data_IF_631651296954
#
_entry.id   IF_631651296954
#
_cell.length_a   1.000
_cell.length_b   1.000
_cell.length_c   1.000
_cell.angle_alpha   90.00
_cell.angle_beta   90.00
_cell.angle_gamma   90.00
#
_symmetry.space_group_name_H-M   'P 1'
#
loop_
_entity.id
_entity.type
_entity.pdbx_description
1 polymer ?
#
# COMPACT_ATOMS: atom_id res chain seq x y z
N UNK A 1 -17.34 1.96 -21.70
CA UNK A 1 -16.05 2.29 -21.10
C UNK A 1 -15.70 3.79 -21.48
N UNK A 2 -15.57 4.54 -20.48
CA UNK A 2 -15.58 6.01 -20.62
C UNK A 2 -13.69 6.00 -20.84
N UNK A 3 -13.34 6.79 -22.42
CA UNK A 3 -12.07 6.83 -22.62
C UNK A 3 -11.61 8.23 -21.73
N UNK A 4 -10.02 7.94 -21.15
CA UNK A 4 -10.27 9.33 -20.16
C UNK A 4 -9.49 10.32 -21.31
N UNK A 5 -9.87 11.96 -21.17
CA UNK A 5 -8.95 12.73 -22.35
C UNK A 5 -7.48 12.79 -21.61
N UNK A 6 -6.45 13.41 -23.10
CA UNK A 6 -5.20 13.35 -22.77
C UNK A 6 -4.43 14.39 -21.62
N UNK A 7 -5.59 15.27 -21.15
CA UNK A 7 -5.23 16.27 -19.89
C UNK A 7 -5.62 15.67 -19.01
N UNK A 8 -6.08 14.36 -18.49
CA UNK A 8 -6.64 13.99 -17.28
C UNK A 8 -5.28 12.92 -17.20
N UNK A 9 -5.02 12.43 -18.40
CA UNK A 9 -4.18 11.40 -18.19
C UNK A 9 -2.83 11.74 -17.91
N UNK A 10 -2.48 13.38 -18.31
CA UNK A 10 -1.42 14.13 -18.21
C UNK A 10 -1.37 14.83 -16.44
N UNK A 11 -2.66 15.11 -15.96
CA UNK A 11 -2.94 15.06 -14.34
C UNK A 11 -2.34 14.42 -13.96
N UNK A 12 -2.42 13.15 -14.25
CA UNK A 12 -2.38 11.78 -13.69
C UNK A 12 -1.07 11.48 -13.45
N UNK A 13 -0.19 11.16 -14.50
CA UNK A 13 1.22 11.61 -14.53
C UNK A 13 1.93 12.66 -13.51
N UNK A 14 1.35 13.79 -13.91
CA UNK A 14 2.24 14.65 -12.85
C UNK A 14 2.03 14.24 -11.41
N UNK A 15 0.98 13.77 -10.96
CA UNK A 15 0.28 13.67 -9.77
C UNK A 15 1.45 12.68 -9.53
N UNK A 16 1.26 11.54 -10.18
CA UNK A 16 2.40 10.33 -9.88
C UNK A 16 3.53 10.29 -9.81
N UNK A 17 4.29 11.36 -10.80
CA UNK A 17 6.05 11.97 -10.56
C UNK A 17 6.24 12.62 -8.81
N UNK A 18 5.01 13.27 -9.18
CA UNK A 18 4.98 14.40 -7.45
C UNK A 18 5.39 13.55 -5.86
N UNK A 19 4.11 12.61 -6.11
CA UNK A 19 3.96 11.89 -5.30
C UNK A 19 4.98 10.56 -4.67
N UNK A 20 5.90 10.04 -5.96
CA UNK A 20 6.69 9.19 -5.44
C UNK A 20 7.88 10.09 -5.39
N UNK A 21 8.19 10.99 -6.23
CA UNK A 21 9.04 12.01 -5.33
C UNK A 21 8.98 12.28 -4.07
N UNK A 22 7.84 12.92 -3.55
CA UNK A 22 7.44 13.03 -2.44
C UNK A 22 8.03 11.78 -1.42
N UNK A 23 7.69 10.37 -1.62
CA UNK A 23 7.98 9.16 -0.99
C UNK A 23 9.30 9.18 -1.02
N UNK A 24 10.00 8.96 -1.80
CA UNK A 24 11.50 8.98 -2.33
C UNK A 24 12.33 9.79 -1.47
N UNK A 25 11.59 11.16 -0.73
CA UNK A 25 12.89 12.09 -0.63
C UNK A 25 12.42 11.71 0.97
N UNK A 26 11.70 10.99 1.49
CA UNK A 26 11.57 10.53 2.83
C UNK A 26 10.48 9.04 3.23
N UNK A 27 11.76 8.29 2.33
CA UNK A 27 11.49 6.81 2.03
C UNK A 27 10.96 6.15 3.33
N UNK A 28 11.52 6.94 4.39
CA UNK A 28 10.98 6.36 5.94
C UNK A 28 9.92 6.26 6.25
N UNK A 29 8.83 6.89 5.68
CA UNK A 29 7.24 6.70 5.75
C UNK A 29 6.61 5.20 5.29
N UNK A 30 7.30 4.40 4.01
CA UNK A 30 7.00 3.30 3.87
C UNK A 30 8.05 2.06 3.94
N UNK A 31 9.88 2.68 4.44
CA UNK A 31 10.65 1.47 4.46
C UNK A 31 11.36 1.65 5.61
N UNK A 32 11.71 0.73 6.27
CA UNK A 32 11.22 -0.35 6.40
C UNK A 32 10.27 -0.27 7.03
N UNK A 33 9.28 -1.51 6.44
CA UNK A 33 8.08 -1.77 7.57
C UNK A 33 7.40 -0.79 8.91
N UNK A 34 6.91 0.15 8.80
CA UNK A 34 6.70 0.93 9.78
C UNK A 34 5.89 0.67 11.06
N UNK A 35 5.19 -0.32 10.86
CA UNK A 35 4.74 -1.04 11.68
C UNK A 35 4.81 -2.53 11.83
N UNK A 36 5.78 -3.05 13.16
CA UNK A 36 6.58 -4.47 13.13
C UNK A 36 5.21 -5.29 13.93
N UNK A 37 4.58 -4.71 14.72
CA UNK A 37 3.28 -5.43 15.59
C UNK A 37 2.41 -5.67 15.26
N UNK A 38 1.80 -6.89 14.67
CA UNK A 38 1.11 -7.79 13.81
C UNK A 38 -0.17 -7.50 14.19
N UNK A 39 -0.53 -7.39 15.84
CA UNK A 39 -1.63 -7.48 16.13
C UNK A 39 -2.24 -5.89 15.91
N UNK A 40 -1.12 -4.73 16.07
CA UNK A 40 -1.26 -3.05 15.69
C UNK A 40 -1.64 -3.06 14.03
N UNK A 41 -0.77 -3.98 13.56
CA UNK A 41 -1.60 -4.20 11.74
C UNK A 41 -2.95 -4.44 11.26
N UNK A 42 -3.14 -6.03 12.29
CA UNK A 42 -4.57 -6.02 12.28
C UNK A 42 -5.76 -5.05 12.46
N UNK A 43 -5.41 -4.20 13.74
CA UNK A 43 -6.36 -3.32 13.87
C UNK A 43 -6.28 -2.41 12.69
N UNK A 44 -5.24 -1.84 12.36
CA UNK A 44 -5.40 -0.84 10.91
C UNK A 44 -5.36 -1.08 9.85
N UNK A 45 -5.73 -2.56 9.62
CA UNK A 45 -5.98 -3.15 8.47
C UNK A 45 -7.31 -3.73 8.59
N UNK A 46 -8.25 -2.78 9.21
CA UNK A 46 -9.76 -3.30 9.50
C UNK A 46 -10.76 -3.81 8.47
N UNK A 47 -10.02 -3.68 7.28
CA UNK A 47 -10.72 -4.71 6.13
C UNK A 47 -10.25 -6.43 6.18
N UNK A 48 -9.54 -6.56 7.47
CA UNK A 48 -9.35 -8.22 7.82
C UNK A 48 -10.25 -8.33 8.99
N UNK A 49 -10.71 -7.69 9.51
CA UNK A 49 -11.49 -7.67 10.52
C UNK A 49 -13.25 -7.45 10.48
N UNK A 50 -13.52 -7.22 9.13
CA UNK A 50 -14.95 -7.24 8.94
C UNK A 50 -15.71 -8.56 8.60
N UNK A 51 -16.93 -8.15 8.94
CA UNK A 51 -18.08 -9.54 9.34
C UNK A 51 -18.00 -10.41 7.86
N UNK A 52 -17.67 -10.10 6.91
CA UNK A 52 -17.52 -10.81 5.43
C UNK A 52 -15.97 -9.93 4.89
N UNK A 53 -14.98 -10.78 5.37
CA UNK A 53 -13.34 -10.12 4.66
C UNK A 53 -13.50 -10.72 3.39
N UNK A 54 -13.83 -10.02 2.29
CA UNK A 54 -12.88 -10.36 0.95
C UNK A 54 -12.35 -11.33 1.22
N UNK A 55 -12.55 -12.71 0.64
CA UNK A 55 -11.55 -13.82 0.96
C UNK A 55 -10.11 -13.56 -0.01
N UNK A 56 -9.90 -12.80 0.25
CA UNK A 56 -8.44 -12.01 -0.47
C UNK A 56 -7.33 -11.82 0.95
N UNK A 57 -6.33 -12.82 0.72
CA UNK A 57 -5.28 -13.17 1.94
C UNK A 57 -4.38 -11.61 1.49
N UNK A 58 -3.96 -11.01 3.01
CA UNK A 58 -3.03 -10.57 2.63
C UNK A 58 -1.75 -10.18 2.05
N UNK A 59 -1.59 -9.04 0.92
CA UNK A 59 -0.06 -9.10 0.10
C UNK A 59 0.70 -8.36 0.99
N UNK A 60 1.92 -8.13 0.86
CA UNK A 60 2.82 -7.58 1.37
C UNK A 60 2.94 -6.35 0.82
N UNK A 61 2.88 -6.27 -0.67
CA UNK A 61 2.12 -5.43 -1.59
C UNK A 61 1.25 -4.54 -1.34
N UNK A 62 -0.05 -5.46 -1.21
CA UNK A 62 -1.23 -4.75 -0.38
C UNK A 62 -1.12 -3.72 1.01
N UNK A 63 0.25 -4.27 1.71
CA UNK A 63 -0.05 -3.23 3.20
C UNK A 63 1.10 -2.49 2.80
N UNK A 64 2.02 -2.61 1.38
CA UNK A 64 2.50 -1.38 1.26
C UNK A 64 1.70 -0.32 0.57
N UNK A 65 0.85 -0.36 0.26
CA UNK A 65 -0.35 0.19 -0.92
C UNK A 65 -0.84 0.47 0.20
N UNK A 66 -1.16 0.14 1.39
CA UNK A 66 -2.08 0.82 2.67
C UNK A 66 -0.88 2.04 3.42
N UNK A 67 0.02 1.63 3.51
CA UNK A 67 1.14 2.79 3.50
C UNK A 67 1.43 3.85 2.98
N UNK A 68 1.58 4.04 1.65
CA UNK A 68 1.24 4.90 0.04
C UNK A 68 -0.05 5.75 0.90
N UNK A 69 -1.23 4.62 0.52
CA UNK A 69 -2.52 5.64 0.67
C UNK A 69 -2.56 6.37 1.96
N UNK A 70 -1.89 5.95 3.08
CA UNK A 70 -2.10 7.16 4.81
C UNK A 70 -1.30 7.99 4.21
N UNK A 71 -0.08 8.29 3.98
CA UNK A 71 0.81 9.07 3.43
C UNK A 71 0.34 9.85 2.43
N UNK A 72 -0.48 9.68 1.76
CA UNK A 72 -0.88 10.50 0.88
C UNK A 72 -3.03 10.90 1.04
N UNK A 73 -3.10 10.69 2.46
CA UNK A 73 -4.70 10.65 2.61
C UNK A 73 -5.37 12.10 2.64
N UNK A 74 -4.17 13.06 2.84
CA UNK A 74 -4.63 14.90 3.00
C UNK A 74 -4.50 15.18 1.25
N UNK A 75 -4.13 14.52 0.45
CA UNK A 75 -3.83 14.85 -0.91
C UNK A 75 -4.27 14.71 -1.84
N UNK A 76 -6.11 14.84 -1.76
CA UNK A 76 -6.88 14.42 -2.69
C UNK A 76 -6.35 13.85 -3.98
N UNK A 77 -5.54 12.52 -3.40
CA UNK A 77 -4.91 12.10 -4.63
C UNK A 77 -5.79 10.80 -5.70
N UNK A 78 -5.73 10.41 -7.09
CA UNK A 78 -6.73 9.64 -7.45
C UNK A 78 -6.10 8.61 -7.27
N UNK A 79 -6.65 7.11 -7.45
CA UNK A 79 -6.85 6.02 -6.55
C UNK A 79 -5.92 5.16 -7.59
N UNK A 80 -5.37 5.52 -8.54
CA UNK A 80 -4.71 5.21 -9.71
C UNK A 80 -3.52 5.48 -9.25
N UNK A 81 -2.72 6.84 -9.16
CA UNK A 81 -1.73 7.07 -8.47
C UNK A 81 -1.25 6.77 -7.18
N UNK A 82 -1.92 6.23 -6.48
CA UNK A 82 -1.59 5.20 -5.12
C UNK A 82 -1.56 3.93 -5.78
N UNK A 83 -1.46 3.46 -6.50
CA UNK A 83 -1.89 1.89 -7.24
C UNK A 83 -0.58 2.19 -8.15
N UNK A 84 -0.11 3.29 -9.04
CA UNK A 84 1.01 3.00 -9.84
C UNK A 84 2.38 3.73 -8.63
N UNK A 85 2.34 4.20 -7.82
CA UNK A 85 3.51 4.59 -6.63
C UNK A 85 3.83 3.48 -5.99
N UNK A 86 2.39 2.78 -5.42
CA UNK A 86 2.70 1.51 -4.86
C UNK A 86 3.59 0.67 -5.37
N UNK A 87 3.34 0.34 -7.01
CA UNK A 87 4.24 -0.58 -8.10
C UNK A 87 5.79 0.03 -8.45
N UNK A 88 5.80 1.46 -8.27
CA UNK A 88 7.35 1.73 -8.53
C UNK A 88 8.13 1.63 -7.08
N UNK A 89 7.42 2.14 -6.40
CA UNK A 89 8.50 1.93 -4.59
C UNK A 89 8.61 0.00 -4.56
N UNK A 90 7.67 -0.68 -5.02
CA UNK A 90 7.42 -2.46 -4.83
C UNK A 90 8.68 -2.61 -5.48
N UNK A 91 8.76 -1.92 -7.04
CA UNK A 91 10.12 -2.69 -7.88
C UNK A 91 11.24 -1.96 -7.32
N UNK A 92 11.60 -0.55 -7.15
CA UNK A 92 12.57 -0.97 -6.40
C UNK A 92 13.21 -0.89 -4.38
N UNK A 93 12.26 -1.45 -4.31
CA UNK A 93 12.80 -2.17 -2.68
C UNK A 93 13.55 -3.19 -2.66
N UNK A 94 14.72 -2.78 -1.91
CA UNK A 94 15.50 -3.87 -1.48
C UNK A 94 14.76 -4.95 -1.40
N UNK A 95 15.40 -6.28 -1.51
CA UNK A 95 15.24 -7.70 -0.98
C UNK A 95 14.93 -7.71 0.33
N UNK A 96 15.19 -7.04 1.35
CA UNK A 96 15.26 -6.79 2.64
C UNK A 96 13.80 -6.00 3.15
N UNK A 97 13.63 -5.06 2.30
CA UNK A 97 12.20 -4.00 2.28
C UNK A 97 11.72 -5.42 2.49
N UNK A 98 11.16 -5.72 0.95
CA UNK A 98 10.21 -6.39 0.88
C UNK A 98 10.50 -8.08 1.49
N UNK A 99 10.86 -8.58 1.90
CA UNK A 99 11.31 -9.81 2.95
C UNK A 99 9.97 -9.18 4.20
N UNK A 100 9.94 -8.07 4.74
CA UNK A 100 9.43 -6.99 5.73
C UNK A 100 7.81 -7.34 5.68
N UNK A 101 7.40 -6.79 4.95
CA UNK A 101 6.36 -6.63 3.79
C UNK A 101 5.42 -8.26 4.24
N UNK A 102 6.50 -9.24 3.66
CA UNK A 102 5.95 -10.33 3.24
C UNK A 102 5.74 -11.31 4.19
N UNK A 103 6.81 -11.08 5.38
CA UNK A 103 6.85 -11.36 6.66
C UNK A 103 5.43 -11.07 7.17
N UNK A 104 4.84 -9.74 7.10
CA UNK A 104 4.51 -9.49 8.06
C UNK A 104 2.60 -9.92 7.50
N UNK A 105 2.89 -9.77 6.05
CA UNK A 105 1.31 -10.74 5.15
C UNK A 105 1.43 -11.90 5.77
N UNK A 106 2.32 -12.89 5.57
CA UNK A 106 1.94 -14.36 5.70
C UNK A 106 1.34 -14.51 7.61
N UNK A 107 2.29 -13.35 8.40
CA UNK A 107 1.60 -13.81 10.00
C UNK A 107 0.25 -13.00 9.94
N UNK A 108 -0.25 -11.94 9.54
CA UNK A 108 -2.15 -11.72 9.10
C UNK A 108 -2.65 -12.66 9.01
N UNK A 109 -2.21 -13.23 7.41
CA UNK A 109 -2.89 -14.18 7.20
C UNK A 109 -3.12 -15.74 8.09
N UNK A 110 -2.05 -15.84 8.47
CA UNK A 110 -2.17 -17.06 10.04
C UNK A 110 -3.02 -16.79 10.73
N UNK A 111 -3.00 -15.36 11.32
CA UNK A 111 -3.84 -15.16 12.47
C UNK A 111 -5.34 -14.93 11.90
N UNK A 112 -5.93 -14.50 10.49
CA UNK A 112 -6.70 -14.61 9.86
C UNK A 112 -7.81 -15.89 9.70
N UNK A 113 -6.64 -17.19 9.28
CA UNK A 113 -7.45 -18.38 9.59
C UNK A 113 -7.60 -19.12 10.75
N UNK A 114 -6.99 -18.35 11.80
CA UNK A 114 -7.34 -19.04 13.55
C UNK A 114 -8.82 -18.65 13.79
N UNK A 115 -9.74 -17.45 12.88
CA UNK A 115 -10.71 -16.77 13.45
C UNK A 115 -11.91 -17.45 12.53
N UNK A 116 -11.44 -18.25 11.54
CA UNK A 116 -12.84 -18.70 10.70
C UNK A 116 -12.79 -20.11 11.16
#
# INVERSE_FOLDING_TARGET
>A
MLKMSVMERNRLIQQYELFLTMILEDRQQVFPLPIRDVGTMMKRLSYVNRRSPRNKSVTGRGILKYFVSLTLRDRNVHSSVIGLTTDSLWKSATSHERAEYVIMSKDLNKRMMRFK
#
